data_IF_576446941232
#
_entry.id   IF_576446941232
#
_cell.length_a   1.000
_cell.length_b   1.000
_cell.length_c   1.000
_cell.angle_alpha   90.00
_cell.angle_beta   90.00
_cell.angle_gamma   90.00
#
_symmetry.space_group_name_H-M   'P 1'
#
loop_
_entity.id
_entity.type
_entity.pdbx_description
1 polymer ?
#
# COMPACT_ATOMS: atom_id res chain seq x y z
N UNK A 1 9.46 8.26 -0.97
CA UNK A 1 8.58 7.56 0.18
C UNK A 1 9.82 7.86 1.32
N UNK A 2 8.95 8.38 2.23
CA UNK A 2 9.72 8.30 3.95
C UNK A 2 10.16 6.85 3.86
N UNK A 3 11.81 6.98 4.55
CA UNK A 3 12.42 6.41 4.57
C UNK A 3 12.00 4.79 5.95
N UNK A 4 11.55 5.42 7.06
CA UNK A 4 10.90 4.74 8.21
C UNK A 4 9.27 3.97 8.04
N UNK A 5 8.60 4.00 6.67
CA UNK A 5 7.66 3.91 6.60
C UNK A 5 7.79 2.42 5.93
N UNK A 6 6.76 1.81 6.11
CA UNK A 6 6.25 -0.19 4.96
C UNK A 6 4.53 -0.02 4.73
N UNK A 7 5.50 0.10 3.19
CA UNK A 7 3.98 0.70 2.36
C UNK A 7 3.58 -0.92 1.86
N UNK A 8 2.16 -0.54 2.38
CA UNK A 8 1.10 -1.60 1.73
C UNK A 8 -0.07 -1.34 0.98
N UNK A 9 0.16 -2.18 -0.19
CA UNK A 9 -1.30 -2.01 -0.66
C UNK A 9 -2.40 -3.24 -0.77
N UNK A 10 -3.55 -3.00 -0.59
CA UNK A 10 -4.67 -3.67 -0.37
C UNK A 10 -5.41 -4.11 -1.07
N UNK A 11 -5.78 -5.13 -1.93
CA UNK A 11 -6.20 -5.63 -3.10
C UNK A 11 -7.57 -6.86 -2.59
N UNK A 12 -8.77 -7.06 -3.38
CA UNK A 12 -9.67 -7.79 -3.30
C UNK A 12 -9.25 -8.69 -3.61
N UNK A 13 -9.17 -10.11 -3.06
CA UNK A 13 -8.90 -11.60 -3.29
C UNK A 13 -9.72 -12.14 -4.69
N UNK A 14 -10.82 -11.79 -4.39
CA UNK A 14 -11.93 -11.83 -5.66
C UNK A 14 -11.49 -11.30 -6.65
N UNK A 15 -10.87 -10.03 -6.99
CA UNK A 15 -10.84 -9.46 -7.84
C UNK A 15 -9.07 -9.98 -8.66
N UNK A 16 -8.73 -10.58 -7.72
CA UNK A 16 -7.62 -10.50 -8.41
C UNK A 16 -6.97 -12.42 -8.79
N UNK A 17 -8.40 -13.09 -8.28
CA UNK A 17 -8.60 -14.58 -8.83
C UNK A 17 -9.61 -14.36 -9.99
N UNK A 18 -10.45 -13.33 -10.64
CA UNK A 18 -11.13 -12.93 -11.44
C UNK A 18 -10.20 -12.54 -12.56
N UNK A 19 -9.23 -12.05 -12.41
CA UNK A 19 -8.21 -10.97 -13.61
C UNK A 19 -7.34 -12.37 -14.13
N UNK A 20 -6.87 -13.14 -12.86
CA UNK A 20 -5.66 -14.26 -12.82
C UNK A 20 -6.31 -15.66 -12.76
N UNK A 21 -7.19 -16.36 -12.97
CA UNK A 21 -7.82 -17.75 -12.86
C UNK A 21 -7.42 -18.10 -11.50
N UNK A 22 -6.64 -17.29 -10.70
CA UNK A 22 -6.15 -18.41 -9.85
C UNK A 22 -5.59 -16.92 -8.63
N UNK A 23 -5.40 -17.45 -7.38
CA UNK A 23 -4.41 -16.19 -6.49
C UNK A 23 -2.68 -16.77 -6.66
N UNK A 24 -1.93 -16.02 -7.05
CA UNK A 24 -0.91 -16.06 -6.99
C UNK A 24 0.07 -15.61 -5.61
N UNK A 25 0.99 -16.16 -5.47
CA UNK A 25 1.56 -15.89 -4.54
C UNK A 25 2.45 -14.02 -4.74
N UNK A 26 2.49 -13.73 -5.81
CA UNK A 26 3.41 -12.52 -6.42
C UNK A 26 2.94 -12.16 -7.03
N UNK A 27 2.55 -10.97 -7.64
CA UNK A 27 2.19 -10.22 -9.05
C UNK A 27 2.97 -9.28 -9.59
N UNK A 28 3.25 -8.89 -10.77
CA UNK A 28 4.02 -8.68 -11.46
C UNK A 28 3.99 -7.23 -11.63
N UNK A 29 5.25 -6.42 -10.86
CA UNK A 29 5.50 -5.18 -11.01
C UNK A 29 6.58 -4.97 -12.03
N UNK A 30 6.36 -3.76 -12.73
CA UNK A 30 7.55 -3.28 -14.24
C UNK A 30 8.09 -2.35 -13.25
N UNK A 31 9.24 -2.77 -13.02
CA UNK A 31 10.21 -1.58 -12.22
C UNK A 31 10.66 -0.59 -13.27
N UNK A 32 11.25 -1.41 -14.23
CA UNK A 32 12.00 -0.59 -15.64
C UNK A 32 11.12 -0.02 -16.24
N UNK A 33 9.91 -0.28 -16.74
CA UNK A 33 8.87 0.50 -17.22
C UNK A 33 8.47 1.79 -16.23
N UNK A 34 8.26 1.39 -15.06
CA UNK A 34 7.97 2.74 -14.00
C UNK A 34 9.32 3.57 -13.89
N UNK A 35 10.34 3.38 -14.34
CA UNK A 35 11.88 3.88 -14.27
C UNK A 35 11.70 4.86 -15.38
N UNK A 36 11.54 4.28 -16.56
CA UNK A 36 11.42 5.02 -17.48
C UNK A 36 10.55 5.93 -17.68
N UNK A 37 9.46 5.35 -17.42
CA UNK A 37 8.06 6.37 -17.40
C UNK A 37 8.49 7.90 -16.52
N UNK A 38 8.81 7.86 -15.30
CA UNK A 38 9.60 8.98 -14.59
C UNK A 38 10.38 9.50 -14.77
N UNK A 39 11.60 9.05 -16.03
CA UNK A 39 12.80 9.76 -16.58
C UNK A 39 12.58 10.68 -17.52
N UNK A 40 11.31 9.96 -17.89
CA UNK A 40 10.71 10.72 -19.14
C UNK A 40 9.77 12.25 -18.70
N UNK A 41 9.84 12.76 -17.80
CA UNK A 41 8.90 13.79 -17.24
C UNK A 41 7.10 13.45 -17.82
N UNK A 42 6.75 12.59 -17.81
CA UNK A 42 5.91 12.47 -18.59
C UNK A 42 4.44 13.31 -17.97
N UNK A 43 4.11 14.50 -18.49
CA UNK A 43 2.87 15.17 -18.38
C UNK A 43 1.50 14.22 -17.84
N UNK A 44 1.55 14.40 -16.53
CA UNK A 44 0.07 13.54 -15.79
C UNK A 44 -0.80 12.25 -16.74
N UNK A 45 -0.03 12.23 -17.52
CA UNK A 45 -0.32 11.05 -18.64
C UNK A 45 -0.18 9.38 -17.73
N UNK A 46 -1.25 8.78 -17.96
CA UNK A 46 -1.41 7.59 -17.70
C UNK A 46 -0.17 6.68 -18.05
N UNK A 47 0.41 5.93 -17.41
CA UNK A 47 1.50 5.53 -17.52
C UNK A 47 0.48 3.76 -18.45
N UNK A 48 1.52 3.94 -19.81
CA UNK A 48 1.42 2.71 -20.69
C UNK A 48 2.08 1.56 -19.76
N UNK A 49 2.15 1.38 -18.70
CA UNK A 49 2.47 0.08 -17.91
C UNK A 49 1.32 -0.60 -17.60
N UNK A 50 1.31 -2.15 -18.31
CA UNK A 50 0.30 -3.00 -17.35
C UNK A 50 1.10 -4.24 -16.44
N UNK A 51 0.53 -4.04 -15.12
CA UNK A 51 1.23 -4.29 -13.96
C UNK A 51 0.01 -4.48 -12.60
N UNK A 52 1.01 -4.62 -11.26
CA UNK A 52 -0.02 -4.52 -10.36
C UNK A 52 -0.72 -3.26 -9.74
N UNK A 53 0.44 -2.51 -10.33
CA UNK A 53 -0.15 -1.01 -10.01
C UNK A 53 -1.26 -0.36 -11.43
N UNK A 54 -1.21 -0.73 -12.00
CA UNK A 54 -2.20 -0.13 -13.19
C UNK A 54 -3.45 -1.13 -13.63
N UNK A 55 -3.57 -2.46 -12.77
CA UNK A 55 -4.50 -3.32 -12.74
C UNK A 55 -5.45 -2.89 -12.36
N UNK A 56 -7.03 -2.29 -12.66
CA UNK A 56 -8.15 -2.17 -11.59
C UNK A 56 -8.05 -3.71 -10.99
N UNK A 57 -7.84 -4.08 -9.82
CA UNK A 57 -8.30 -5.19 -9.05
C UNK A 57 -9.88 -4.83 -8.12
N UNK A 58 -10.27 -3.87 -8.11
CA UNK A 58 -11.34 -3.08 -7.60
C UNK A 58 -12.66 -3.38 -8.38
N UNK A 59 -12.87 -3.63 -9.92
CA UNK A 59 -13.75 -3.62 -10.69
C UNK A 59 -14.42 -5.22 -10.43
N UNK A 60 -16.00 -5.06 -9.89
CA UNK A 60 -17.04 -5.92 -10.03
C UNK A 60 -16.37 -6.83 -8.65
N UNK A 61 -15.74 -6.37 -7.97
CA UNK A 61 -15.99 -6.74 -6.56
C UNK A 61 -16.90 -6.47 -5.19
N UNK A 62 -17.57 -5.34 -5.84
CA UNK A 62 -18.79 -4.88 -4.44
C UNK A 62 -18.31 -4.46 -3.42
N UNK A 63 -17.20 -4.22 -3.56
CA UNK A 63 -16.31 -3.78 -1.73
C UNK A 63 -16.86 -2.71 -1.56
N UNK A 64 -18.16 -2.16 -0.64
CA UNK A 64 -18.13 -1.07 -0.49
C UNK A 64 -17.39 -0.32 0.79
N UNK A 65 -17.25 0.92 0.64
CA UNK A 65 -15.81 1.49 1.00
C UNK A 65 -16.30 2.15 2.26
N UNK A 66 -17.88 2.13 2.43
CA UNK A 66 -18.36 2.72 3.90
C UNK A 66 -17.87 1.95 5.26
N UNK A 67 -17.83 0.67 5.09
CA UNK A 67 -17.40 0.12 6.20
C UNK A 67 -15.89 -0.14 6.24
N UNK A 68 -15.11 0.17 5.38
CA UNK A 68 -13.57 0.65 5.35
C UNK A 68 -13.52 1.91 6.16
N UNK A 69 -13.94 2.95 5.67
CA UNK A 69 -14.36 4.21 5.88
C UNK A 69 -13.89 4.21 7.55
N UNK A 70 -15.52 3.52 7.67
CA UNK A 70 -15.70 3.14 9.56
C UNK A 70 -14.82 3.25 9.93
N UNK A 71 -14.06 1.91 10.16
CA UNK A 71 -13.50 1.25 10.54
C UNK A 71 -11.86 2.15 10.75
N UNK A 72 -11.58 2.38 9.77
CA UNK A 72 -10.20 3.57 9.72
C UNK A 72 -10.52 4.80 10.36
N UNK A 73 -11.54 5.44 10.66
CA UNK A 73 -12.18 6.26 11.07
C UNK A 73 -12.33 6.89 12.55
N UNK A 74 -11.87 4.98 13.32
CA UNK A 74 -11.86 4.68 14.78
C UNK A 74 -10.28 4.73 14.70
N UNK A 75 -9.14 4.07 14.05
CA UNK A 75 -8.20 4.18 14.29
C UNK A 75 -7.12 5.36 14.33
N UNK A 76 -7.57 6.03 13.15
CA UNK A 76 -6.80 7.54 12.67
C UNK A 76 -7.60 8.39 12.76
N UNK A 77 -6.92 9.78 12.71
CA UNK A 77 -7.97 11.04 12.34
C UNK A 77 -7.70 11.67 10.91
N UNK A 78 -8.90 11.68 10.54
CA UNK A 78 -8.67 11.93 8.40
C UNK A 78 -8.05 13.65 8.75
N UNK A 79 -7.49 13.17 7.35
CA UNK A 79 -6.94 14.30 7.18
C UNK A 79 -7.45 15.23 5.69
N UNK A 80 -8.08 16.36 5.75
CA UNK A 80 -8.68 16.72 5.17
C UNK A 80 -7.16 17.66 3.62
N UNK A 81 -6.69 16.82 2.54
CA UNK A 81 -5.65 17.77 2.14
C UNK A 81 -6.72 18.28 0.87
N UNK A 82 -8.06 17.92 0.34
CA UNK A 82 -8.46 18.46 -0.59
C UNK A 82 -9.98 19.43 -0.54
N UNK A 83 -10.73 20.03 -1.15
CA UNK A 83 -11.78 20.27 -1.24
C UNK A 83 -13.06 19.60 -0.77
N UNK A 84 -14.33 19.99 -0.10
CA UNK A 84 -15.41 19.13 -0.08
C UNK A 84 -15.83 18.38 -0.88
N UNK A 85 -16.23 17.22 -0.94
CA UNK A 85 -16.75 15.93 -1.88
C UNK A 85 -15.74 15.65 -2.84
N UNK A 86 -14.41 14.93 -2.03
CA UNK A 86 -13.73 14.26 -3.02
C UNK A 86 -14.09 12.60 -2.54
N UNK A 87 -13.93 11.62 -3.24
CA UNK A 87 -14.44 9.96 -2.81
C UNK A 87 -12.83 9.67 -2.68
N UNK A 88 -11.84 10.38 -2.27
CA UNK A 88 -10.43 10.15 -1.76
C UNK A 88 -10.57 10.40 -0.20
N UNK A 89 -10.45 9.28 0.56
CA UNK A 89 -10.77 9.26 2.37
C UNK A 89 -8.69 9.34 2.54
N UNK A 90 -8.28 10.17 3.31
CA UNK A 90 -7.22 10.06 4.28
C UNK A 90 -7.08 9.88 5.60
N UNK A 91 -6.32 9.21 6.28
CA UNK A 91 -6.10 9.35 7.56
C UNK A 91 -4.68 9.34 8.15
N UNK A 92 -4.33 10.39 9.07
CA UNK A 92 -2.82 10.54 9.51
C UNK A 92 -2.55 9.84 11.00
N UNK A 93 -1.96 9.24 11.18
CA UNK A 93 -1.41 8.90 13.16
C UNK A 93 -0.82 10.14 13.12
N UNK A 94 -1.23 10.73 14.54
CA UNK A 94 0.04 11.66 15.52
C UNK A 94 0.01 11.07 16.73
N UNK A 95 0.90 10.83 17.33
CA UNK A 95 2.45 11.86 17.03
C UNK A 95 3.43 10.79 16.03
N UNK A 96 2.81 9.56 15.81
CA UNK A 96 2.63 8.55 15.03
C UNK A 96 2.94 8.76 13.59
N UNK A 97 3.33 8.52 12.64
CA UNK A 97 3.49 8.74 11.34
C UNK A 97 2.54 7.55 10.71
N UNK A 98 1.94 6.79 11.19
CA UNK A 98 0.86 5.99 10.57
C UNK A 98 0.31 6.70 9.46
N UNK A 99 -0.50 6.29 8.46
CA UNK A 99 -1.36 6.77 7.51
C UNK A 99 -2.49 5.60 6.85
N UNK A 100 -3.38 5.93 5.92
CA UNK A 100 -4.02 5.21 5.21
C UNK A 100 -5.06 6.19 4.16
N UNK A 101 -5.05 4.98 2.73
CA UNK A 101 -5.84 6.40 2.05
C UNK A 101 -7.08 4.96 1.35
N UNK A 102 -8.11 5.21 1.30
CA UNK A 102 -8.94 4.45 0.29
C UNK A 102 -9.45 5.72 -0.77
N UNK A 103 -9.61 4.87 -1.73
CA UNK A 103 -10.36 6.02 -3.04
C UNK A 103 -11.68 5.12 -3.21
N UNK A 104 -12.37 5.63 -3.59
CA UNK A 104 -13.80 5.57 -3.84
C UNK A 104 -14.63 5.42 -5.19
N UNK A 105 -15.03 4.62 -5.63
CA UNK A 105 -15.79 4.82 -7.20
C UNK A 105 -16.80 6.23 -7.10
N UNK A 106 -16.61 7.32 -8.24
CA UNK A 106 -17.44 8.42 -8.05
C UNK A 106 -19.09 8.16 -8.29
N UNK A 107 -19.29 6.92 -8.85
CA UNK A 107 -20.50 6.72 -8.95
C UNK A 107 -21.96 5.62 -8.30
N UNK A 108 -20.80 5.24 -7.25
CA UNK A 108 -20.98 3.37 -6.85
C UNK A 108 -20.80 3.23 -5.20
N UNK A 109 -19.92 4.27 -4.66
CA UNK A 109 -19.18 3.88 -3.52
C UNK A 109 -18.48 2.73 -3.36
N UNK A 110 -18.21 1.74 -4.13
CA UNK A 110 -17.30 0.91 -4.17
C UNK A 110 -16.16 1.53 -3.66
N UNK A 111 -14.98 0.89 -2.98
CA UNK A 111 -13.15 0.88 -3.03
C UNK A 111 -12.50 1.01 -4.53
N UNK A 112 -12.24 1.62 -5.09
CA UNK A 112 -11.18 1.48 -5.85
C UNK A 112 -10.02 1.92 -5.89
N UNK A 113 -9.23 1.89 -4.88
CA UNK A 113 -7.87 1.88 -4.16
C UNK A 113 -7.87 1.86 -2.54
N UNK A 114 -6.69 1.32 -2.36
CA UNK A 114 -7.00 1.36 -0.67
C UNK A 114 -5.11 0.68 -0.50
N UNK A 115 -4.40 1.89 0.48
CA UNK A 115 -3.39 1.77 0.83
C UNK A 115 -3.08 2.47 1.85
N UNK A 116 -2.01 1.75 2.46
CA UNK A 116 -1.64 1.99 4.32
C UNK A 116 -0.16 2.39 4.58
N UNK A 117 0.66 3.23 4.89
CA UNK A 117 1.71 2.96 5.57
C UNK A 117 2.02 3.14 6.88
N UNK A 118 2.85 2.03 7.16
CA UNK A 118 3.16 1.83 8.95
C UNK A 118 4.45 2.32 9.38
N UNK A 119 4.55 3.62 9.97
CA UNK A 119 5.90 3.98 10.56
C UNK A 119 6.59 2.89 11.63
N UNK A 120 7.77 2.59 11.37
CA UNK A 120 8.25 1.61 11.84
C UNK A 120 9.41 1.50 13.07
N UNK A 121 9.16 3.60 13.54
CA UNK A 121 9.78 3.91 14.60
C UNK A 121 9.87 3.26 15.78
N UNK A 122 8.25 2.69 15.98
CA UNK A 122 8.13 2.53 17.38
C UNK A 122 7.81 1.18 16.99
N UNK A 123 7.98 -0.01 17.16
CA UNK A 123 7.34 -1.56 17.35
C UNK A 123 6.46 -1.94 18.03
N UNK A 124 6.29 -1.27 19.16
CA UNK A 124 4.61 -1.29 19.63
C UNK A 124 3.64 -0.51 18.96
N UNK A 125 4.14 0.45 18.31
CA UNK A 125 2.86 1.09 17.72
C UNK A 125 2.78 0.68 16.40
N UNK A 126 3.90 0.56 15.67
CA UNK A 126 3.35 -0.50 14.11
C UNK A 126 3.10 -1.67 14.80
N UNK A 127 2.95 -2.59 15.55
CA UNK A 127 2.74 -3.54 15.66
C UNK A 127 0.98 -3.54 15.67
N UNK A 128 0.60 -3.06 16.76
CA UNK A 128 -0.97 -2.19 17.13
C UNK A 128 -1.42 -1.95 15.56
N UNK A 129 -1.09 -0.94 14.93
CA UNK A 129 -1.65 0.00 13.74
C UNK A 129 -1.74 -1.19 12.55
N UNK A 130 -0.68 -2.27 12.38
CA UNK A 130 -0.87 -3.29 11.55
C UNK A 130 -1.83 -4.58 11.60
N UNK A 131 -1.64 -4.68 13.03
CA UNK A 131 -2.51 -5.53 13.72
C UNK A 131 -4.08 -5.23 13.18
N UNK A 132 -4.67 -4.01 13.23
CA UNK A 132 -5.42 -3.21 13.67
C UNK A 132 -5.91 -3.08 12.06
N UNK A 133 -5.58 -2.66 10.77
CA UNK A 133 -6.01 -2.39 9.78
C UNK A 133 -5.76 -4.07 8.93
N UNK A 134 -4.81 -5.40 9.08
CA UNK A 134 -5.04 -6.76 8.92
C UNK A 134 -6.18 -6.80 9.51
N UNK A 135 -7.13 -6.63 10.52
CA UNK A 135 -8.08 -7.24 11.01
C UNK A 135 -9.24 -6.66 10.07
N UNK A 136 -9.01 -5.77 9.63
CA UNK A 136 -10.67 -4.64 8.42
C UNK A 136 -10.17 -5.39 7.23
N UNK A 137 -8.61 -5.68 6.90
CA UNK A 137 -8.86 -6.87 5.80
C UNK A 137 -8.98 -8.31 5.74
N UNK A 138 -9.10 -8.71 6.58
CA UNK A 138 -9.30 -10.28 6.87
C UNK A 138 -11.27 -9.80 6.97
N UNK A 139 -11.93 -8.81 7.45
CA UNK A 139 -13.21 -8.79 7.89
C UNK A 139 -14.22 -8.73 6.14
N UNK A 140 -13.13 -8.24 5.17
CA UNK A 140 -13.36 -8.06 4.14
C UNK A 140 -13.21 -8.57 2.64
N UNK A 141 -12.42 -10.00 3.60
CA UNK A 141 -11.63 -10.65 2.37
C UNK A 141 -10.67 -10.07 1.36
N UNK A 142 -9.68 -9.47 2.14
CA UNK A 142 -8.83 -8.58 0.94
C UNK A 142 -7.43 -9.14 1.47
N UNK A 143 -6.38 -9.31 0.51
CA UNK A 143 -5.37 -9.66 0.65
C UNK A 143 -4.40 -8.32 0.56
N UNK A 144 -3.38 -8.23 0.83
CA UNK A 144 -2.55 -6.92 1.06
C UNK A 144 -1.31 -7.48 0.36
N UNK A 145 -0.44 -6.62 -0.36
CA UNK A 145 0.94 -6.51 -0.95
C UNK A 145 1.80 -5.46 -1.12
N UNK A 146 3.10 -6.05 -0.34
CA UNK A 146 4.47 -5.06 -0.79
C UNK A 146 4.91 -4.42 -1.96
N UNK A 147 5.86 -3.52 -1.77
CA UNK A 147 6.42 -2.79 -3.17
C UNK A 147 7.11 -3.90 -3.90
N UNK A 148 7.19 -5.16 -3.62
CA UNK A 148 7.86 -6.13 -4.54
C UNK A 148 6.55 -7.12 -5.53
N UNK A 149 5.48 -6.68 -4.87
CA UNK A 149 4.31 -7.02 -5.28
C UNK A 149 3.94 -8.47 -5.20
N UNK A 150 4.69 -8.71 -3.81
CA UNK A 150 4.45 -10.76 -2.95
C UNK A 150 2.91 -10.03 -2.10
N UNK A 151 2.48 -10.97 -2.66
CA UNK A 151 0.96 -11.33 -2.22
C UNK A 151 0.65 -11.96 -0.38
N UNK A 152 -0.04 -11.27 0.42
CA UNK A 152 -0.24 -12.12 1.67
C UNK A 152 -1.65 -12.23 2.49
N UNK A 153 -1.98 -12.91 2.92
CA UNK A 153 -2.98 -13.25 3.72
C UNK A 153 -2.45 -12.06 5.02
N UNK A 154 -3.87 -11.67 5.18
CA UNK A 154 -3.87 -10.12 6.44
C UNK A 154 -3.54 -10.92 7.51
N UNK A 155 -2.08 -11.19 7.48
CA UNK A 155 -2.01 -11.77 9.44
C UNK A 155 -0.38 -11.21 9.47
N UNK A 156 -0.02 -11.01 10.28
CA UNK A 156 1.12 -10.05 10.72
C UNK A 156 2.46 -11.16 10.15
N UNK A 157 1.96 -12.25 11.05
CA UNK A 157 3.19 -13.33 10.76
C UNK A 157 3.76 -13.77 9.34
N UNK A 158 2.52 -13.34 8.04
CA UNK A 158 2.55 -13.55 6.59
C UNK A 158 3.41 -12.94 6.38
N UNK A 159 3.31 -11.55 6.75
CA UNK A 159 4.08 -10.06 6.00
C UNK A 159 5.72 -9.96 7.13
N UNK A 160 5.97 -11.32 7.97
CA UNK A 160 7.30 -11.11 8.65
C UNK A 160 8.71 -11.36 7.80
N UNK A 161 8.83 -12.01 6.49
CA UNK A 161 9.58 -12.03 5.78
C UNK A 161 9.33 -10.76 4.66
N UNK A 162 8.72 -9.87 4.59
CA UNK A 162 8.44 -9.16 3.81
C UNK A 162 9.41 -7.49 4.95
N UNK A 163 8.26 -7.47 6.19
CA UNK A 163 9.09 -6.64 6.95
C UNK A 163 10.63 -6.62 7.31
N UNK A 164 11.12 -7.84 7.57
CA UNK A 164 12.69 -7.96 7.26
C UNK A 164 13.75 -7.66 6.41
N UNK A 165 12.84 -7.52 5.05
CA UNK A 165 13.63 -7.27 4.27
C UNK A 165 13.17 -5.82 3.62
N UNK A 166 12.40 -5.26 4.38
CA UNK A 166 11.77 -4.07 4.12
C UNK A 166 12.86 -2.45 4.00
N UNK A 167 12.89 -1.66 3.25
CA UNK A 167 13.66 -0.71 3.79
C UNK A 167 14.02 0.10 4.88
N UNK A 168 12.52 0.21 5.65
CA UNK A 168 12.22 0.85 6.86
C UNK A 168 13.21 0.04 7.93
N UNK A 169 12.67 -1.28 8.22
CA UNK A 169 13.66 -2.04 9.05
C UNK A 169 15.42 -2.02 8.73
N UNK A 170 15.93 -1.88 7.09
CA UNK A 170 16.85 -2.09 6.99
C UNK A 170 17.81 -0.47 7.42
N UNK A 171 16.67 0.66 7.05
CA UNK A 171 17.51 1.65 7.70
C UNK A 171 17.49 2.22 8.93
N UNK A 172 16.66 1.54 10.03
CA UNK A 172 16.37 1.42 11.72
C UNK A 172 17.38 0.54 11.83
N UNK A 173 17.66 -0.81 11.25
CA UNK A 173 19.03 -1.60 11.86
C UNK A 173 20.77 -0.98 11.45
N UNK A 174 20.72 -0.61 10.37
CA UNK A 174 21.61 -0.04 9.84
C UNK A 174 22.07 0.88 8.75
N UNK A 175 21.92 2.69 9.64
CA UNK A 175 21.53 3.38 8.61
C UNK A 175 22.80 3.69 7.78
N UNK A 176 24.03 3.45 8.66
CA UNK A 176 25.61 3.36 7.27
C UNK A 176 25.00 2.65 6.05
N UNK A 177 25.25 1.16 6.63
CA UNK A 177 24.94 0.56 5.33
C UNK A 177 24.39 0.80 4.35
N UNK A 178 23.07 0.86 5.12
CA UNK A 178 22.20 1.19 4.14
C UNK A 178 22.16 2.38 3.36
N UNK A 179 22.73 3.61 3.64
CA UNK A 179 23.20 4.94 2.87
C UNK A 179 24.14 4.68 1.62
N UNK A 180 25.48 3.96 2.10
CA UNK A 180 26.43 3.14 1.29
C UNK A 180 25.89 2.34 -0.19
N UNK A 181 24.43 1.85 -0.03
CA UNK A 181 24.29 0.48 -0.66
C UNK A 181 23.34 1.75 -1.57
N UNK A 182 22.63 2.32 -0.75
CA UNK A 182 21.82 3.78 -2.01
C UNK A 182 22.71 4.12 -2.51
N UNK A 183 23.96 5.02 -2.13
CA UNK A 183 24.98 5.89 -2.83
C UNK A 183 25.24 4.94 -4.36
N UNK A 184 26.22 3.88 -3.92
CA UNK A 184 26.39 2.71 -4.81
C UNK A 184 25.67 2.55 -5.92
N UNK A 185 24.14 2.37 -5.71
CA UNK A 185 23.02 2.47 -6.96
C UNK A 185 22.81 3.52 -8.01
N UNK A 186 22.90 5.04 -7.02
CA UNK A 186 23.22 5.97 -7.80
C UNK A 186 23.92 6.04 -8.88
N UNK A 187 25.16 5.82 -8.98
CA UNK A 187 26.80 5.81 -9.51
C UNK A 187 26.33 4.87 -10.70
N UNK A 188 25.97 4.00 -10.88
CA UNK A 188 25.62 3.16 -11.73
C UNK A 188 24.52 3.40 -12.77
N UNK A 189 24.32 4.74 -12.86
CA UNK A 189 23.04 5.30 -13.92
C UNK A 189 23.62 6.66 -14.27
#
# INVERSE_FOLDING_TARGET
>A
MAIWQYQLTVLPAAGVEQQLGHLPTQLFIDHAGWNRHWADQPQLADPAIYDAYTIDWWTDTGVAAQALVDALDQLLTRVVWNASGTTFYRWKGEPVDHDASVAVGPSDGYVSEFTFRTDMRDVEQAVWFLEAVLSICQRHDLLVMDAEGRLFAPRLRELLPSLEQCTAVRFLINPREFLEQVLRKSDDH
#
